data_IF_330846582600
#
_entry.id   IF_330846582600
#
_cell.length_a   1.000
_cell.length_b   1.000
_cell.length_c   1.000
_cell.angle_alpha   90.00
_cell.angle_beta   90.00
_cell.angle_gamma   90.00
#
_symmetry.space_group_name_H-M   'P 1'
#
loop_
_entity.id
_entity.type
_entity.pdbx_description
1 polymer ?
#
# COMPACT_ATOMS: atom_id res chain seq x y z
N UNK A 1 24.73 -13.04 1.34
CA UNK A 1 23.59 -13.15 1.70
C UNK A 1 22.52 -12.78 0.53
N UNK A 2 21.34 -13.56 0.74
CA UNK A 2 20.31 -13.37 -0.04
C UNK A 2 19.74 -12.25 0.50
N UNK A 3 19.10 -11.27 -0.60
CA UNK A 3 18.19 -9.88 -0.13
C UNK A 3 16.98 -10.66 -0.30
N UNK A 4 16.05 -10.47 0.91
CA UNK A 4 15.01 -11.46 0.86
C UNK A 4 13.19 -9.82 0.72
N UNK A 5 12.44 -10.29 -0.01
CA UNK A 5 11.31 -9.18 -0.37
C UNK A 5 10.45 -9.32 0.54
N UNK A 6 9.84 -8.38 1.34
CA UNK A 6 8.89 -8.60 2.22
C UNK A 6 7.60 -7.72 1.93
N UNK A 7 6.67 -8.43 1.56
CA UNK A 7 5.26 -7.92 0.96
C UNK A 7 4.38 -7.73 2.28
N UNK A 8 3.88 -6.92 2.57
CA UNK A 8 3.19 -6.60 3.25
C UNK A 8 1.14 -6.28 2.74
N UNK A 9 0.70 -7.06 3.20
CA UNK A 9 -0.70 -7.42 1.99
C UNK A 9 -1.67 -6.39 3.50
N UNK A 10 -2.42 -5.51 3.17
CA UNK A 10 -3.33 -5.10 3.94
C UNK A 10 -4.67 -4.84 3.44
N UNK A 11 -5.85 -5.18 3.77
CA UNK A 11 -7.04 -5.47 2.89
C UNK A 11 -7.89 -3.88 3.76
N UNK A 12 -8.25 -3.01 2.66
CA UNK A 12 -8.97 -1.65 3.40
C UNK A 12 -10.16 -1.73 2.90
N UNK A 13 -11.50 -1.44 3.71
CA UNK A 13 -12.59 -0.89 3.62
C UNK A 13 -13.02 0.46 4.21
N UNK A 14 -13.21 1.06 3.81
CA UNK A 14 -13.63 2.78 4.29
C UNK A 14 -12.65 2.93 5.44
N UNK A 15 -11.23 2.56 5.28
CA UNK A 15 -10.30 3.07 5.89
C UNK A 15 -9.14 4.18 5.81
N UNK A 16 -9.56 5.09 5.14
CA UNK A 16 -9.10 6.38 4.53
C UNK A 16 -8.38 6.79 5.67
N UNK A 17 -8.05 7.62 6.58
CA UNK A 17 -7.08 7.55 7.95
C UNK A 17 -6.21 7.24 8.29
N UNK A 18 -6.88 5.43 8.55
CA UNK A 18 -5.86 4.44 9.14
C UNK A 18 -5.23 3.69 7.57
N UNK A 19 -5.51 3.88 6.78
CA UNK A 19 -4.38 3.78 5.43
C UNK A 19 -3.29 4.46 5.51
N UNK A 20 -3.46 5.75 4.94
CA UNK A 20 -2.78 6.61 5.15
C UNK A 20 -1.29 6.83 6.66
N UNK A 21 -1.92 6.36 8.03
CA UNK A 21 -1.01 6.45 8.81
C UNK A 21 -0.28 4.98 8.83
N UNK A 22 -1.16 4.07 8.31
CA UNK A 22 -0.22 2.62 8.05
C UNK A 22 0.77 2.09 7.29
N UNK A 23 0.19 3.15 6.19
CA UNK A 23 1.49 3.28 5.05
C UNK A 23 2.56 4.02 5.88
N UNK A 24 2.29 5.42 6.22
CA UNK A 24 3.80 6.01 6.85
C UNK A 24 4.54 5.08 7.83
N UNK A 25 3.65 4.53 8.82
CA UNK A 25 4.84 3.43 9.76
C UNK A 25 5.52 2.19 9.23
N UNK A 26 4.82 2.09 8.36
CA UNK A 26 5.43 0.93 7.69
C UNK A 26 6.88 1.72 6.56
N UNK A 27 6.48 2.80 5.87
CA UNK A 27 7.98 3.43 5.36
C UNK A 27 8.37 3.66 6.65
N UNK A 28 8.23 4.09 7.83
CA UNK A 28 9.32 5.14 8.53
C UNK A 28 10.06 3.58 9.19
N UNK A 29 9.27 2.32 9.42
CA UNK A 29 10.42 1.12 10.04
C UNK A 29 11.10 0.68 9.17
N UNK A 30 10.66 0.43 8.09
CA UNK A 30 11.71 0.14 6.91
C UNK A 30 13.11 0.74 6.58
N UNK A 31 12.94 2.40 6.91
CA UNK A 31 13.93 3.39 6.80
C UNK A 31 15.13 2.83 7.32
N UNK A 32 14.58 2.06 8.51
CA UNK A 32 15.50 1.33 9.72
C UNK A 32 16.33 -0.27 8.99
N UNK A 33 15.95 -0.83 8.04
CA UNK A 33 16.51 -2.06 7.04
C UNK A 33 16.80 -2.14 5.96
N UNK A 34 17.99 -0.70 5.68
CA UNK A 34 18.35 -0.40 4.41
C UNK A 34 18.99 -1.82 3.71
N UNK A 35 19.26 -2.70 3.87
CA UNK A 35 19.49 -3.85 3.48
C UNK A 35 18.32 -4.75 3.10
N UNK A 36 17.12 -4.89 3.18
CA UNK A 36 15.69 -5.54 3.30
C UNK A 36 15.08 -4.58 1.98
N UNK A 37 14.26 -5.32 1.18
CA UNK A 37 13.39 -4.82 0.29
C UNK A 37 12.29 -5.00 0.39
N UNK A 38 11.17 -4.03 0.36
CA UNK A 38 9.88 -4.28 0.90
C UNK A 38 8.61 -3.68 -0.01
N UNK A 39 7.70 -4.12 -0.30
CA UNK A 39 6.56 -3.54 -1.02
C UNK A 39 5.21 -3.60 -0.15
N UNK A 40 4.29 -2.63 0.12
CA UNK A 40 2.70 -2.56 0.77
C UNK A 40 2.01 -2.37 -0.48
N UNK A 41 1.36 -3.89 -0.23
CA UNK A 41 0.25 -4.42 -1.02
C UNK A 41 -1.13 -3.72 -0.40
N UNK A 42 -1.75 -2.85 -0.99
CA UNK A 42 -3.04 -2.39 -0.14
C UNK A 42 -4.46 -2.79 -1.04
N UNK A 43 -5.24 -3.74 -0.23
CA UNK A 43 -6.16 -4.18 -1.18
C UNK A 43 -7.34 -3.25 -0.38
N UNK A 44 -8.05 -2.49 -1.83
CA UNK A 44 -9.24 -1.99 -1.56
C UNK A 44 -10.62 -2.98 -1.89
N UNK A 45 -11.28 -2.82 -1.05
CA UNK A 45 -12.65 -3.63 -0.96
C UNK A 45 -13.54 -3.18 -0.99
N UNK A 46 -13.92 -2.31 -2.30
CA UNK A 46 -15.02 -2.07 -2.76
C UNK A 46 -15.90 -0.78 -1.35
N UNK A 47 -15.17 0.26 -0.99
CA UNK A 47 -15.13 1.02 -0.15
C UNK A 47 -16.43 2.08 -0.22
N UNK A 48 -17.37 2.20 0.21
CA UNK A 48 -18.42 3.92 -0.14
C UNK A 48 -18.10 5.14 -0.21
N UNK A 49 -16.51 5.37 0.11
CA UNK A 49 -15.91 6.36 0.64
C UNK A 49 -15.00 6.99 -0.24
N UNK A 50 -14.00 7.95 -0.42
CA UNK A 50 -13.02 8.32 -1.17
C UNK A 50 -11.59 7.68 -1.11
N UNK A 51 -11.70 6.37 -0.61
CA UNK A 51 -10.71 5.36 -0.24
C UNK A 51 -9.83 5.43 -1.92
N UNK A 52 -10.63 4.86 -2.70
CA UNK A 52 -9.80 4.98 -3.78
C UNK A 52 -8.69 6.05 -4.58
N UNK A 53 -9.46 7.41 -4.29
CA UNK A 53 -8.36 8.93 -4.07
C UNK A 53 -7.05 9.11 -3.11
N UNK A 54 -7.45 8.59 -2.18
CA UNK A 54 -6.01 8.37 -0.94
C UNK A 54 -5.32 7.75 -1.81
N UNK A 55 -5.73 6.34 -2.00
CA UNK A 55 -4.65 5.17 -2.40
C UNK A 55 -3.87 5.49 -3.78
N UNK A 56 -4.52 6.32 -4.57
CA UNK A 56 -3.99 6.88 -5.80
C UNK A 56 -3.24 7.73 -5.12
N UNK A 57 -3.16 9.06 -4.57
CA UNK A 57 -2.15 9.68 -3.97
C UNK A 57 -0.85 9.09 -3.66
N UNK A 58 -1.17 7.69 -2.58
CA UNK A 58 -0.03 7.23 -2.45
C UNK A 58 0.71 6.80 -2.97
N UNK A 59 0.25 6.56 -4.14
CA UNK A 59 0.91 5.68 -5.29
C UNK A 59 1.49 6.49 -6.30
N UNK A 60 0.88 7.73 -6.51
CA UNK A 60 1.79 9.09 -7.55
C UNK A 60 3.24 9.18 -6.20
N UNK A 61 2.92 9.34 -5.37
CA UNK A 61 4.16 10.29 -4.22
C UNK A 61 4.91 9.20 -3.51
N UNK A 62 4.82 7.69 -3.14
CA UNK A 62 5.66 7.09 -2.37
C UNK A 62 5.95 5.82 -3.33
N UNK A 63 6.91 5.66 -3.48
CA UNK A 63 7.80 4.28 -4.10
C UNK A 63 8.34 3.74 -2.90
N UNK A 64 8.02 2.92 -2.45
CA UNK A 64 8.21 1.15 -2.96
C UNK A 64 6.41 0.85 -2.91
N UNK A 65 5.45 1.79 -2.50
CA UNK A 65 4.33 1.49 -2.62
C UNK A 65 3.66 0.78 -3.74
N UNK A 66 3.28 -0.38 -3.79
CA UNK A 66 2.28 -1.13 -4.92
C UNK A 66 1.06 -1.38 -4.32
N UNK A 67 -0.24 -0.51 -4.51
CA UNK A 67 -1.57 -0.53 -4.30
C UNK A 67 -2.17 -1.14 -5.45
N UNK A 68 -2.78 -2.41 -4.73
CA UNK A 68 -3.82 -2.84 -6.20
C UNK A 68 -4.99 -2.59 -5.83
N UNK A 69 -5.61 -1.79 -6.69
CA UNK A 69 -6.81 -1.79 -6.20
C UNK A 69 -7.78 -3.23 -6.59
N UNK A 70 -8.66 -3.51 -5.94
CA UNK A 70 -9.47 -4.14 -6.05
C UNK A 70 -10.86 -3.51 -6.22
N UNK A 71 -11.84 -3.03 -7.17
CA UNK A 71 -12.95 -2.69 -7.38
C UNK A 71 -13.53 -4.06 -8.00
N UNK A 72 -14.71 -4.08 -7.95
CA UNK A 72 -15.52 -5.04 -9.42
C UNK A 72 -14.87 -4.82 -10.67
N UNK A 73 -14.24 -4.18 -11.23
CA UNK A 73 -14.23 -3.60 -12.22
C UNK A 73 -12.52 -3.59 -12.94
N UNK A 74 -11.47 -3.50 -12.08
CA UNK A 74 -10.48 -3.08 -12.32
C UNK A 74 -9.36 -3.96 -11.73
N UNK A 75 -8.38 -4.65 -12.05
CA UNK A 75 -7.21 -4.87 -11.44
C UNK A 75 -5.87 -4.25 -11.86
N UNK A 76 -5.28 -3.13 -12.00
CA UNK A 76 -4.19 -2.48 -12.32
C UNK A 76 -2.65 -3.09 -12.03
N UNK A 77 -2.09 -4.27 -12.78
CA UNK A 77 -0.38 -4.63 -12.67
C UNK A 77 0.18 -3.85 -13.93
N UNK A 78 1.35 -3.29 -13.29
CA UNK A 78 2.27 -3.16 -14.13
C UNK A 78 3.54 -4.19 -13.93
#
# INVERSE_FOLDING_TARGET
MKIKHICFVTPCYNGEESVKALHSVVMNQFSLFPQEKYSHLIIYNASKTNTPYILEQLTERDSPGKVILNDCTSIFFD
#
